data_IF_096688841593
#
_entry.id   IF_096688841593
#
_cell.length_a   1.000
_cell.length_b   1.000
_cell.length_c   1.000
_cell.angle_alpha   90.00
_cell.angle_beta   90.00
_cell.angle_gamma   90.00
#
_symmetry.space_group_name_H-M   'P 1'
#
loop_
_entity.id
_entity.type
_entity.pdbx_description
1 polymer ?
#
# COMPACT_ATOMS: atom_id res chain seq x y z
N UNK A 1 -0.76 1.17 3.08
CA UNK A 1 0.26 -0.07 2.83
C UNK A 1 1.30 0.68 2.11
N UNK A 2 2.66 0.74 2.75
CA UNK A 2 4.29 1.19 2.00
C UNK A 2 3.71 2.64 2.75
N UNK A 3 3.50 3.26 3.96
CA UNK A 3 3.50 4.20 3.99
C UNK A 3 4.35 5.22 4.51
N UNK A 4 5.18 4.63 3.91
CA UNK A 4 6.68 5.51 4.19
C UNK A 4 6.83 6.23 5.40
N UNK A 5 7.24 7.23 5.55
CA UNK A 5 7.39 8.19 7.25
C UNK A 5 5.69 8.36 7.41
N UNK A 6 5.26 7.95 6.47
CA UNK A 6 3.35 8.23 6.75
C UNK A 6 2.43 9.38 6.79
N UNK A 7 3.03 10.58 5.78
CA UNK A 7 2.82 11.86 5.53
C UNK A 7 1.07 11.91 5.00
N UNK A 8 1.01 10.82 4.10
CA UNK A 8 -0.64 10.45 3.99
C UNK A 8 -1.14 9.97 4.73
N UNK A 9 -0.54 8.76 5.91
CA UNK A 9 -1.50 8.42 6.77
C UNK A 9 -1.91 9.79 7.86
N UNK A 10 -0.60 10.11 8.60
CA UNK A 10 -0.95 11.27 9.34
C UNK A 10 -2.23 12.31 8.78
N UNK A 11 -2.09 13.21 7.25
CA UNK A 11 -3.27 13.84 6.82
C UNK A 11 -4.61 13.20 7.28
N UNK A 12 -5.13 11.94 7.16
CA UNK A 12 -6.11 11.36 7.31
C UNK A 12 -6.30 10.76 8.57
N UNK A 13 -5.41 10.51 9.65
CA UNK A 13 -5.68 10.68 10.79
C UNK A 13 -6.11 11.78 11.63
N UNK A 14 -5.04 13.28 10.87
CA UNK A 14 -5.30 14.42 11.55
C UNK A 14 -7.04 15.28 11.26
N UNK A 15 -7.31 14.68 9.61
CA UNK A 15 -8.53 14.38 9.77
C UNK A 15 -9.89 13.69 10.09
N UNK A 16 -9.72 12.95 10.94
CA UNK A 16 -10.30 12.27 11.67
C UNK A 16 -10.80 10.89 11.60
N UNK A 17 -10.45 10.37 10.38
CA UNK A 17 -10.21 9.11 9.38
C UNK A 17 -9.41 8.03 10.34
N UNK A 18 -10.34 7.03 10.50
CA UNK A 18 -9.50 6.06 11.22
C UNK A 18 -8.48 5.19 10.39
N UNK A 19 -7.50 5.12 10.60
CA UNK A 19 -5.99 4.67 10.07
C UNK A 19 -5.02 3.22 10.21
N UNK A 20 -4.47 2.92 9.23
CA UNK A 20 -3.64 1.79 10.06
C UNK A 20 -2.65 1.84 8.28
N UNK A 21 -1.63 1.93 9.27
CA UNK A 21 -0.14 2.06 8.41
C UNK A 21 0.48 0.25 8.46
N UNK A 22 1.01 -0.09 7.76
CA UNK A 22 2.35 -0.83 7.56
C UNK A 22 3.33 -0.47 6.34
N UNK A 23 4.39 -0.83 7.15
CA UNK A 23 5.82 -0.48 6.71
C UNK A 23 7.17 -1.09 6.67
N UNK A 24 7.79 -1.24 6.45
CA UNK A 24 8.76 -2.05 6.21
C UNK A 24 10.42 -1.70 6.61
N UNK A 25 10.49 -0.73 5.89
CA UNK A 25 11.70 0.51 6.00
C UNK A 25 11.52 0.89 7.66
N UNK A 26 12.14 0.00 8.70
CA UNK A 26 12.89 0.20 9.62
C UNK A 26 12.64 1.93 10.35
N UNK A 27 13.38 2.00 9.62
CA UNK A 27 14.13 4.61 8.79
C UNK A 27 13.04 4.88 8.98
N UNK A 28 11.76 4.68 8.22
CA UNK A 28 10.99 5.39 7.94
C UNK A 28 9.54 5.10 9.36
N UNK A 29 9.78 4.01 9.69
CA UNK A 29 9.02 3.76 11.37
C UNK A 29 9.57 4.61 12.38
N UNK A 30 11.04 4.50 12.31
CA UNK A 30 11.52 5.41 13.66
C UNK A 30 11.25 6.96 13.39
N UNK A 31 11.48 7.70 11.83
CA UNK A 31 11.20 8.68 11.50
C UNK A 31 10.01 9.15 11.10
N UNK A 32 8.86 8.13 11.86
CA UNK A 32 7.30 8.54 10.89
C UNK A 32 6.94 9.97 11.83
N UNK A 33 6.60 10.32 11.06
CA UNK A 33 5.36 11.60 11.42
C UNK A 33 3.70 11.21 11.68
N UNK A 34 3.70 10.07 12.14
CA UNK A 34 2.16 9.90 12.40
C UNK A 34 1.86 9.81 13.91
N UNK A 35 0.58 10.95 14.01
CA UNK A 35 0.44 11.47 15.06
C UNK A 35 -0.21 9.84 16.35
N UNK A 36 0.08 9.51 17.26
CA UNK A 36 -0.24 8.58 18.27
C UNK A 36 0.31 6.93 17.56
N UNK A 37 1.77 6.82 17.09
CA UNK A 37 2.10 6.34 15.88
C UNK A 37 2.14 4.68 16.69
N UNK A 38 2.13 4.14 17.69
CA UNK A 38 2.49 2.91 18.49
C UNK A 38 0.67 2.41 18.28
N UNK A 39 -0.14 3.35 17.66
CA UNK A 39 -1.46 2.78 17.70
C UNK A 39 -1.79 2.24 16.14
N UNK A 40 -1.00 3.05 15.67
CA UNK A 40 -1.46 3.65 14.24
C UNK A 40 -0.52 2.30 12.93
N UNK A 41 0.71 2.62 13.24
CA UNK A 41 1.77 2.14 12.42
C UNK A 41 2.20 0.59 13.14
N UNK A 42 2.27 -0.18 12.07
CA UNK A 42 2.62 -1.83 12.26
C UNK A 42 4.11 -1.68 11.48
N UNK A 43 5.30 -1.79 12.06
CA UNK A 43 6.29 -2.45 11.10
C UNK A 43 6.17 -3.60 10.39
N UNK A 44 6.37 -4.32 9.04
CA UNK A 44 6.16 -4.92 8.45
C UNK A 44 6.75 -5.39 7.26
N UNK A 45 8.09 -6.39 7.42
CA UNK A 45 8.32 -6.27 5.60
C UNK A 45 7.52 -7.07 5.06
N UNK A 46 7.46 -6.93 4.17
CA UNK A 46 6.26 -8.43 3.08
C UNK A 46 7.27 -9.19 2.26
N UNK A 47 8.78 -9.26 2.31
CA UNK A 47 9.47 -9.97 2.38
C UNK A 47 9.34 -11.71 3.51
N UNK A 48 9.15 -11.05 4.31
CA UNK A 48 9.18 -12.08 5.25
C UNK A 48 7.92 -12.78 5.34
N UNK A 49 6.95 -12.14 5.20
CA UNK A 49 5.39 -13.65 4.76
C UNK A 49 4.40 -11.86 5.02
N UNK A 50 2.89 -12.58 4.74
CA UNK A 50 2.02 -11.72 5.06
C UNK A 50 1.24 -11.25 6.05
N UNK A 51 0.82 -9.76 5.77
CA UNK A 51 0.52 -9.35 7.21
C UNK A 51 -1.09 -8.76 6.67
N UNK A 52 -1.88 -9.45 8.21
CA UNK A 52 -2.89 -9.04 7.85
C UNK A 52 -3.56 -8.12 9.11
N UNK A 53 -4.32 -7.26 8.72
CA UNK A 53 -5.29 -6.44 9.32
C UNK A 53 -6.34 -6.87 10.22
N UNK A 54 -5.70 -6.59 11.65
CA UNK A 54 -7.06 -7.11 12.42
C UNK A 54 -8.66 -6.77 11.96
N UNK A 55 -8.95 -5.39 11.47
CA UNK A 55 -10.03 -4.72 11.20
C UNK A 55 -10.28 -4.74 9.48
N UNK A 56 -11.43 -5.11 9.32
CA UNK A 56 -11.63 -4.62 7.84
C UNK A 56 -11.52 -2.81 7.44
N UNK A 57 -11.49 -1.84 6.08
CA UNK A 57 -11.39 -1.16 6.25
C UNK A 57 -12.49 -0.42 4.92
N UNK A 58 -12.32 0.97 4.20
CA UNK A 58 -13.18 1.13 3.66
C UNK A 58 -12.36 1.47 2.13
N UNK A 59 -11.26 1.66 2.35
CA UNK A 59 -9.75 1.72 1.31
C UNK A 59 -9.01 1.27 1.72
N UNK A 60 -7.84 1.09 1.23
CA UNK A 60 -6.23 0.70 1.13
C UNK A 60 -5.80 2.24 -0.07
N UNK A 61 -4.96 2.45 0.88
CA UNK A 61 -3.70 3.56 -0.15
C UNK A 61 -2.15 2.83 -0.07
N UNK A 62 -1.87 2.73 -1.07
CA UNK A 62 -0.79 2.12 -1.41
C UNK A 62 -0.16 2.86 -2.44
N UNK A 63 0.36 3.99 -2.90
CA UNK A 63 0.69 5.29 -3.50
C UNK A 63 2.25 5.08 -3.76
N UNK A 64 3.17 4.68 -4.67
CA UNK A 64 4.56 4.31 -4.24
C UNK A 64 5.10 3.27 -3.81
N UNK A 65 4.10 1.92 -4.15
CA UNK A 65 4.54 0.63 -3.04
C UNK A 65 4.80 -0.30 -4.04
N UNK A 66 3.96 -0.42 -5.12
CA UNK A 66 4.00 -1.91 -5.56
C UNK A 66 5.04 -2.41 -6.54
N UNK A 67 6.32 -1.04 -6.89
CA UNK A 67 7.23 -1.23 -7.61
C UNK A 67 8.16 -1.64 -6.79
N UNK A 68 8.38 -1.67 -5.24
CA UNK A 68 9.50 -1.56 -4.36
C UNK A 68 9.17 -2.84 -3.72
N UNK A 69 8.09 -4.23 -4.04
CA UNK A 69 7.68 -5.28 -3.54
C UNK A 69 8.30 -6.11 -4.99
N UNK A 70 9.60 -7.17 -4.73
CA UNK A 70 9.47 -8.52 -5.29
C UNK A 70 8.78 -9.54 -5.80
N UNK A 71 8.65 -9.67 -7.23
CA UNK A 71 7.34 -10.96 -7.56
C UNK A 71 6.80 -11.53 -6.49
N UNK A 72 8.04 -12.31 -6.16
CA UNK A 72 7.92 -13.70 -5.53
C UNK A 72 7.58 -12.93 -3.49
N UNK A 73 7.24 -12.33 -3.37
CA UNK A 73 6.68 -11.31 -2.27
C UNK A 73 5.51 -10.70 -2.37
N UNK A 74 4.74 -10.39 -3.57
CA UNK A 74 3.48 -9.40 -3.97
C UNK A 74 2.55 -10.10 -3.35
N UNK A 75 1.85 -11.71 -3.21
CA UNK A 75 1.04 -12.04 -2.47
C UNK A 75 1.26 -11.59 -1.04
N UNK A 76 2.18 -10.95 -0.29
CA UNK A 76 2.06 -10.87 0.87
C UNK A 76 1.47 -9.71 1.24
N UNK A 77 1.25 -8.78 0.35
CA UNK A 77 0.36 -7.44 0.74
C UNK A 77 -0.92 -7.98 -0.04
N UNK A 78 -1.70 -8.53 -0.39
CA UNK A 78 -2.54 -8.70 -1.06
C UNK A 78 -3.86 -9.38 0.03
N UNK A 79 -3.21 -10.00 1.56
CA UNK A 79 -4.42 -9.92 2.51
C UNK A 79 -4.68 -8.74 2.75
N UNK A 80 -4.01 -7.72 3.10
CA UNK A 80 -4.28 -5.95 3.42
C UNK A 80 -4.84 -5.54 2.45
N UNK A 81 -4.81 -6.08 1.21
CA UNK A 81 -5.82 -5.46 0.00
C UNK A 81 -7.39 -5.64 0.04
N UNK A 82 -7.23 -6.70 0.30
CA UNK A 82 -8.67 -7.86 0.53
C UNK A 82 -9.52 -7.57 1.79
N UNK A 83 -8.94 -6.71 2.90
CA UNK A 83 -9.51 -6.30 3.91
C UNK A 83 -10.42 -4.80 3.76
N UNK A 84 -10.06 -4.22 2.21
CA UNK A 84 -10.94 -2.87 1.27
C UNK A 84 -12.01 -3.33 0.04
N UNK A 85 -12.95 -1.99 0.33
CA UNK A 85 -13.79 -1.98 -0.63
C UNK A 85 -12.78 -1.27 -2.15
N UNK A 86 -12.17 -0.77 -1.72
CA UNK A 86 -11.43 -0.20 -2.33
C UNK A 86 -9.62 0.13 -2.42
N UNK A 87 -9.46 -0.23 -3.85
CA UNK A 87 -7.51 -0.15 -3.41
C UNK A 87 -7.21 1.12 -4.58
N UNK A 88 -6.51 2.04 -3.53
CA UNK A 88 -5.79 2.82 -4.69
C UNK A 88 -4.48 3.19 -4.60
N UNK A 89 -4.21 2.55 -5.81
CA UNK A 89 -2.77 2.12 -6.24
C UNK A 89 -1.58 3.04 -7.46
N UNK A 90 -0.52 3.07 -7.32
CA UNK A 90 0.57 3.54 -8.07
C UNK A 90 1.53 2.75 -8.14
N UNK A 91 2.03 2.51 -9.39
CA UNK A 91 3.13 2.12 -9.79
C UNK A 91 3.88 2.86 -10.08
N UNK A 92 5.43 2.65 -10.43
CA UNK A 92 6.40 3.51 -11.53
C UNK A 92 6.65 2.36 -12.71
N UNK A 93 6.57 3.36 -13.86
CA UNK A 93 6.77 2.69 -14.95
C UNK A 93 8.32 2.90 -15.30
N UNK A 94 9.62 3.75 -14.71
CA UNK A 94 10.40 3.70 -14.67
C UNK A 94 11.70 4.12 -13.66
N UNK A 95 12.51 2.94 -14.22
CA UNK A 95 13.43 2.55 -12.98
C UNK A 95 13.70 2.87 -11.74
N UNK A 96 14.88 3.02 -10.98
CA UNK A 96 14.89 4.04 -9.26
C UNK A 96 15.35 2.89 -8.51
N UNK A 97 15.61 4.01 -7.66
CA UNK A 97 16.43 3.56 -6.48
C UNK A 97 14.91 2.64 -5.69
N UNK A 98 15.46 1.42 -5.29
CA UNK A 98 14.71 -0.12 -5.03
C UNK A 98 13.31 -0.11 -5.91
N UNK A 99 13.23 0.04 -6.78
CA UNK A 99 12.34 0.07 -7.90
C UNK A 99 12.91 -1.45 -8.53
N UNK A 100 11.99 -2.71 -8.18
CA UNK A 100 12.11 -3.97 -8.15
C UNK A 100 11.50 -4.73 -9.18
N UNK A 101 10.17 -3.94 -9.31
CA UNK A 101 9.68 -4.02 -10.31
C UNK A 101 8.89 -3.16 -10.99
N UNK A 102 9.40 -3.35 -12.21
CA UNK A 102 8.64 -2.12 -12.80
C UNK A 102 7.97 -2.55 -13.97
N UNK A 103 6.69 -2.05 -14.56
CA UNK A 103 5.73 -2.62 -15.58
C UNK A 103 4.76 -1.67 -16.14
N UNK A 104 4.56 -1.77 -17.38
CA UNK A 104 3.45 -1.08 -17.94
C UNK A 104 1.92 -1.06 -16.87
N UNK A 105 0.74 -0.05 -16.80
CA UNK A 105 0.03 -0.08 -16.06
C UNK A 105 -1.27 -1.55 -16.42
N UNK A 106 -1.12 -1.97 -17.59
CA UNK A 106 -1.49 -2.97 -18.26
C UNK A 106 -0.93 -4.61 -17.66
N UNK A 107 -0.19 -4.43 -17.34
CA UNK A 107 0.36 -6.03 -16.47
C UNK A 107 -0.04 -5.51 -14.91
N UNK A 108 0.05 -4.48 -14.20
CA UNK A 108 -0.69 -4.26 -12.97
C UNK A 108 -1.90 -4.57 -12.93
N UNK A 109 -2.75 -3.91 -13.68
CA UNK A 109 -3.96 -4.81 -13.47
C UNK A 109 -4.38 -6.02 -14.09
N UNK A 110 -3.69 -6.64 -14.90
CA UNK A 110 -3.58 -8.24 -14.81
C UNK A 110 -3.29 -8.73 -13.83
N UNK A 111 -2.21 -7.91 -13.23
CA UNK A 111 -1.71 -8.92 -12.08
C UNK A 111 -2.60 -8.54 -10.56
N UNK A 112 -3.16 -7.70 -10.66
CA UNK A 112 -4.44 -7.63 -9.45
C UNK A 112 -5.40 -7.95 -9.79
N UNK A 113 -6.12 -8.29 -10.63
CA UNK A 113 -7.22 -9.19 -11.62
C UNK A 113 -6.80 -10.76 -11.53
N UNK A 114 -5.60 -10.67 -11.67
CA UNK A 114 -5.40 -12.06 -11.44
C UNK A 114 -5.31 -12.81 -9.54
N UNK A 115 -5.46 -12.05 -8.33
CA UNK A 115 -5.88 -11.96 -7.28
C UNK A 115 -7.50 -11.77 -6.85
N UNK A 116 -7.93 -11.70 -8.08
CA UNK A 116 -9.58 -11.53 -7.62
C UNK A 116 -10.01 -9.90 -7.63
N UNK A 117 -9.57 -8.52 -7.94
CA UNK A 117 -9.85 -7.88 -7.81
C UNK A 117 -10.39 -7.27 -9.42
N UNK A 118 -11.03 -6.14 -9.38
CA UNK A 118 -11.39 -5.45 -10.67
C UNK A 118 -11.19 -3.99 -10.58
N UNK A 119 -10.49 -3.68 -11.87
CA UNK A 119 -9.93 -2.64 -12.32
C UNK A 119 -11.03 -2.23 -12.90
N UNK A 120 -11.35 -0.51 -12.06
CA UNK A 120 -12.62 0.74 -12.64
C UNK A 120 -11.80 1.89 -12.93
N UNK A 121 -11.71 1.71 -14.54
CA UNK A 121 -11.28 3.13 -15.24
C UNK A 121 -12.35 4.38 -14.89
N UNK A 122 -13.59 3.91 -14.51
CA UNK A 122 -14.40 5.08 -14.10
C UNK A 122 -13.77 5.98 -12.63
N UNK A 123 -13.58 5.01 -11.81
CA UNK A 123 -13.01 5.74 -10.45
C UNK A 123 -11.80 6.07 -10.44
N UNK A 124 -10.42 5.23 -11.46
CA UNK A 124 -9.47 5.79 -11.66
C UNK A 124 -9.40 7.61 -12.16
N UNK A 125 -10.40 7.30 -13.16
CA UNK A 125 -10.38 8.97 -13.99
C UNK A 125 -11.05 9.72 -12.90
N UNK A 126 -11.70 9.19 -11.79
CA UNK A 126 -12.49 10.47 -11.21
C UNK A 126 -11.71 11.13 -10.02
N UNK A 127 -10.52 9.98 -9.77
CA UNK A 127 -9.62 10.28 -8.21
C UNK A 127 -8.35 11.13 -8.71
N UNK A 128 -8.08 11.32 -10.13
CA UNK A 128 -7.19 11.94 -10.56
C UNK A 128 -7.30 13.90 -10.72
#
# INVERSE_FOLDING_TARGET
VGCGRGISTSWFALHGIQTLCVEGSHDAVEKTVVPHADQIVTEHDFSRGPWWPSRTVDAVWAVEFLEHVGRNFQQNYIPAFRKAAFVFCTNSQWGGWHHVEVHPDAWWIAKMESYGFVYSDYLTHMVR
#
